data_IF_718004510252
#
_entry.id   IF_718004510252
#
_cell.length_a   1.000
_cell.length_b   1.000
_cell.length_c   1.000
_cell.angle_alpha   90.00
_cell.angle_beta   90.00
_cell.angle_gamma   90.00
#
_symmetry.space_group_name_H-M   'P 1'
#
loop_
_entity.id
_entity.type
_entity.pdbx_description
1 polymer ?
#
# COMPACT_ATOMS: atom_id res chain seq x y z
N UNK A 1 9.79 -7.00 -9.25
CA UNK A 1 9.53 -7.47 -7.82
C UNK A 1 11.06 -8.18 -6.70
N UNK A 2 11.53 -9.40 -7.58
CA UNK A 2 12.87 -10.19 -7.03
C UNK A 2 13.88 -8.86 -6.53
N UNK A 3 14.26 -7.71 -7.23
CA UNK A 3 15.40 -6.63 -6.84
C UNK A 3 14.76 -6.20 -5.50
N UNK A 4 13.64 -5.68 -5.74
CA UNK A 4 12.86 -5.45 -4.27
C UNK A 4 12.72 -6.23 -2.93
N UNK A 5 12.67 -7.50 -3.48
CA UNK A 5 12.74 -8.43 -2.44
C UNK A 5 14.32 -8.63 -1.89
N UNK A 6 15.31 -8.61 -2.75
CA UNK A 6 16.70 -9.25 -2.34
C UNK A 6 17.55 -7.62 -1.53
N UNK A 7 16.95 -6.36 -2.04
CA UNK A 7 17.27 -5.33 -1.07
C UNK A 7 16.93 -5.39 0.22
N UNK A 8 15.24 -5.88 0.18
CA UNK A 8 14.85 -5.50 1.71
C UNK A 8 15.25 -7.01 2.39
N UNK A 9 15.78 -8.29 1.47
CA UNK A 9 16.24 -9.04 2.51
C UNK A 9 17.72 -8.38 3.43
N UNK A 10 18.33 -7.56 2.53
CA UNK A 10 19.56 -7.19 3.29
C UNK A 10 19.37 -6.35 4.95
N UNK A 11 18.30 -5.61 4.88
CA UNK A 11 18.15 -5.56 6.52
C UNK A 11 17.77 -6.54 7.00
N UNK A 12 16.93 -7.66 6.89
CA UNK A 12 17.32 -8.90 7.52
C UNK A 12 18.52 -9.53 7.79
N UNK A 13 19.45 -9.79 6.51
CA UNK A 13 20.71 -10.33 7.15
C UNK A 13 21.55 -9.57 8.39
N UNK A 14 21.21 -7.85 8.12
CA UNK A 14 22.10 -7.58 9.11
C UNK A 14 21.41 -7.79 10.31
N UNK A 15 20.13 -7.45 10.72
CA UNK A 15 19.46 -7.72 11.90
C UNK A 15 19.71 -8.95 12.90
N UNK A 16 19.91 -10.16 11.49
CA UNK A 16 20.64 -11.19 11.80
C UNK A 16 22.03 -11.79 12.64
N UNK A 17 22.82 -11.05 11.77
CA UNK A 17 24.13 -10.97 11.97
C UNK A 17 24.46 -10.18 13.64
N UNK A 18 23.82 -9.11 13.78
CA UNK A 18 23.71 -8.38 14.63
C UNK A 18 23.11 -9.30 16.32
N UNK A 19 22.66 -10.07 16.08
CA UNK A 19 21.75 -10.97 17.08
C UNK A 19 22.51 -11.75 17.18
N UNK A 20 23.20 -12.35 15.84
CA UNK A 20 24.04 -13.68 16.30
C UNK A 20 25.79 -13.00 16.63
N UNK A 21 26.19 -12.32 16.48
CA UNK A 21 27.19 -11.53 17.45
C UNK A 21 27.08 -11.53 18.76
N UNK A 22 25.69 -10.58 19.32
CA UNK A 22 25.60 -10.76 20.70
C UNK A 22 24.99 -11.99 21.23
N UNK A 23 24.83 -12.89 20.29
CA UNK A 23 24.40 -14.43 21.32
C UNK A 23 23.05 -14.03 21.95
N UNK A 24 21.79 -13.06 21.24
CA UNK A 24 20.79 -12.51 21.46
C UNK A 24 19.82 -13.47 20.82
N UNK A 25 18.29 -13.72 20.83
CA UNK A 25 17.23 -14.46 20.33
C UNK A 25 16.71 -13.50 19.22
N UNK A 26 16.18 -13.69 18.12
CA UNK A 26 15.38 -13.07 17.22
C UNK A 26 13.99 -12.85 17.29
N UNK A 27 13.71 -12.12 17.28
CA UNK A 27 11.83 -12.01 17.96
C UNK A 27 11.74 -12.05 16.10
N UNK A 28 11.53 -13.28 15.18
CA UNK A 28 11.12 -13.72 13.83
C UNK A 28 9.95 -13.18 13.32
N UNK A 29 8.65 -13.02 14.66
CA UNK A 29 7.58 -11.93 14.58
C UNK A 29 7.40 -10.59 13.80
N UNK A 30 8.35 -9.87 14.87
CA UNK A 30 9.08 -8.71 14.34
C UNK A 30 9.60 -8.49 12.60
N UNK A 31 10.55 -9.35 12.69
CA UNK A 31 11.42 -9.13 12.07
C UNK A 31 10.81 -9.28 10.43
N UNK A 32 10.00 -10.85 10.44
CA UNK A 32 9.56 -10.91 9.15
C UNK A 32 8.31 -9.73 8.58
N UNK A 33 7.90 -9.34 9.72
CA UNK A 33 6.41 -7.80 9.71
C UNK A 33 7.26 -6.65 9.00
N UNK A 34 8.29 -6.58 9.55
CA UNK A 34 9.01 -5.46 8.79
C UNK A 34 9.96 -5.48 7.76
N UNK A 35 10.26 -6.88 7.45
CA UNK A 35 10.43 -7.19 5.92
C UNK A 35 9.01 -7.12 5.31
N UNK A 36 8.22 -7.63 5.57
CA UNK A 36 7.02 -7.38 4.22
C UNK A 36 6.69 -6.29 4.18
N UNK A 37 6.83 -5.39 5.05
CA UNK A 37 6.16 -3.91 5.14
C UNK A 37 7.12 -3.23 4.10
N UNK A 38 8.08 -3.69 4.58
CA UNK A 38 9.16 -2.53 3.32
C UNK A 38 9.17 -3.30 1.96
N UNK A 39 8.73 -4.31 1.82
CA UNK A 39 8.23 -5.08 0.45
C UNK A 39 7.17 -4.30 -0.08
N UNK A 40 5.99 -4.43 0.65
CA UNK A 40 4.92 -3.37 0.40
C UNK A 40 4.75 -2.05 -0.14
N UNK A 41 5.59 -1.32 0.93
CA UNK A 41 6.07 0.37 0.25
C UNK A 41 6.49 0.08 -0.55
N UNK A 42 7.71 -0.66 -0.97
CA UNK A 42 8.42 -0.74 -2.01
C UNK A 42 8.01 -1.50 -3.46
N UNK A 43 7.21 -2.10 -3.27
CA UNK A 43 6.39 -2.69 -4.62
C UNK A 43 5.60 -1.99 -4.97
N UNK A 44 4.41 -1.86 -3.68
CA UNK A 44 3.65 -1.34 -4.18
C UNK A 44 2.94 0.33 -4.36
N UNK A 45 3.64 1.02 -3.47
CA UNK A 45 3.62 2.70 -3.27
C UNK A 45 4.95 3.01 -3.98
N UNK A 46 5.63 2.43 -4.27
CA UNK A 46 6.69 3.15 -4.51
C UNK A 46 7.79 3.75 -3.93
N UNK A 47 8.20 3.68 -2.99
CA UNK A 47 8.53 4.10 -1.21
C UNK A 47 9.22 3.12 -0.52
N UNK A 48 10.69 3.83 -0.65
CA UNK A 48 11.64 3.16 0.16
C UNK A 48 11.64 3.24 1.49
N UNK A 49 11.00 2.18 2.74
CA UNK A 49 11.34 2.67 3.77
C UNK A 49 12.25 1.79 4.22
N UNK A 50 12.46 1.78 5.78
CA UNK A 50 13.54 0.52 6.53
C UNK A 50 12.93 0.61 8.13
N UNK A 51 11.73 -0.44 8.05
CA UNK A 51 10.76 -0.74 9.01
C UNK A 51 11.05 -1.40 10.26
N UNK A 52 12.47 -1.62 9.92
CA UNK A 52 13.32 -1.82 10.96
C UNK A 52 14.16 -1.29 11.87
N UNK A 53 14.85 -0.22 11.23
CA UNK A 53 15.59 0.85 11.71
C UNK A 53 14.53 2.15 12.51
N UNK A 54 13.62 2.36 11.71
CA UNK A 54 12.35 3.51 11.84
C UNK A 54 10.96 2.84 12.20
N UNK A 55 10.68 2.26 13.22
CA UNK A 55 9.71 1.66 13.13
C UNK A 55 8.90 2.81 13.96
N UNK A 56 9.42 3.84 13.45
CA UNK A 56 8.12 5.21 13.88
C UNK A 56 7.65 5.73 12.96
N UNK A 57 8.31 5.49 11.56
CA UNK A 57 8.34 5.62 10.30
C UNK A 57 6.43 6.00 10.12
N UNK A 58 6.07 6.88 9.09
CA UNK A 58 4.63 7.56 9.53
C UNK A 58 3.62 6.64 8.60
N UNK A 59 4.83 5.97 7.57
CA UNK A 59 3.93 4.41 7.31
C UNK A 59 3.24 3.62 7.39
N UNK A 60 4.35 3.28 8.22
CA UNK A 60 4.39 2.07 9.27
C UNK A 60 3.32 2.57 10.28
N UNK A 61 3.51 3.60 10.75
CA UNK A 61 2.38 3.43 11.90
C UNK A 61 0.88 3.37 11.25
N UNK A 62 0.67 4.13 10.36
CA UNK A 62 -0.65 4.22 9.42
C UNK A 62 -0.84 2.78 8.85
N UNK A 63 -0.10 2.39 8.69
CA UNK A 63 -0.66 0.68 8.06
C UNK A 63 -0.55 -0.11 8.91
N UNK A 64 0.18 -0.36 10.05
CA UNK A 64 -0.13 -0.76 12.07
C UNK A 64 -1.71 -0.26 12.31
N UNK A 65 -1.98 1.21 12.28
CA UNK A 65 -3.22 1.72 12.84
C UNK A 65 -4.16 1.09 11.82
N UNK A 66 -3.89 0.86 10.63
CA UNK A 66 -4.98 0.64 9.78
C UNK A 66 -5.43 -0.76 10.01
N UNK A 67 -4.38 -1.90 10.03
CA UNK A 67 -4.88 -2.87 10.16
C UNK A 67 -5.37 -3.97 10.85
N UNK A 68 -4.34 -3.42 12.34
CA UNK A 68 -4.26 -4.14 13.53
C UNK A 68 -5.68 -3.23 14.32
N UNK A 69 -6.38 -2.52 13.98
CA UNK A 69 -7.39 -2.11 14.85
C UNK A 69 -9.14 -2.69 14.12
N UNK A 70 -8.52 -3.55 13.07
CA UNK A 70 -9.46 -4.52 12.67
C UNK A 70 -9.08 -5.81 13.25
N UNK A 71 -9.83 -5.34 14.51
CA UNK A 71 -9.82 -6.39 15.61
C UNK A 71 -10.71 -7.69 15.12
N UNK A 72 -10.75 -9.02 15.80
CA UNK A 72 -11.60 -10.03 15.78
C UNK A 72 -12.49 -9.89 16.07
N UNK A 73 -13.00 -8.92 16.96
CA UNK A 73 -14.74 -8.53 17.05
C UNK A 73 -15.45 -7.55 15.91
N UNK A 74 -14.45 -6.99 14.98
CA UNK A 74 -15.21 -6.68 13.52
C UNK A 74 -15.07 -7.68 12.77
N UNK A 75 -14.10 -8.82 13.20
CA UNK A 75 -14.46 -9.54 12.15
C UNK A 75 -15.39 -10.82 12.44
N UNK A 76 -15.71 -10.91 13.38
CA UNK A 76 -16.79 -11.66 13.78
C UNK A 76 -18.19 -11.09 13.38
N UNK A 77 -18.24 -10.01 14.02
CA UNK A 77 -19.51 -9.01 13.70
C UNK A 77 -19.78 -8.49 11.84
N UNK A 78 -18.74 -8.83 11.41
CA UNK A 78 -18.84 -8.75 9.61
C UNK A 78 -19.38 -10.09 9.67
N UNK A 79 -18.78 -11.08 9.79
CA UNK A 79 -19.27 -12.44 9.44
C UNK A 79 -20.87 -12.54 10.47
N UNK A 80 -20.95 -12.15 11.59
CA UNK A 80 -22.29 -12.73 11.66
C UNK A 80 -23.79 -11.71 11.26
N UNK A 81 -23.37 -10.06 10.82
CA UNK A 81 -24.27 -9.68 10.55
C UNK A 81 -24.71 -9.81 8.89
N UNK A 82 -25.75 -9.89 8.48
CA UNK A 82 -25.91 -10.31 6.99
C UNK A 82 -26.01 -8.73 6.39
N UNK A 83 -25.47 -8.94 5.06
CA UNK A 83 -25.02 -8.00 3.88
C UNK A 83 -26.23 -6.94 3.96
N UNK A 84 -27.64 -7.32 4.33
CA UNK A 84 -28.62 -6.20 3.82
C UNK A 84 -28.84 -5.72 5.41
N UNK A 85 -28.11 -5.50 6.57
CA UNK A 85 -28.28 -4.43 7.73
C UNK A 85 -27.41 -3.35 7.21
N UNK A 86 -25.68 -3.99 6.76
CA UNK A 86 -25.16 -2.62 5.99
C UNK A 86 -25.72 -1.84 4.78
N UNK A 87 -26.62 -2.21 4.29
CA UNK A 87 -27.64 -0.95 3.51
C UNK A 87 -28.24 -0.02 4.38
N UNK A 88 -28.75 -0.59 5.56
CA UNK A 88 -29.57 -0.21 6.42
C UNK A 88 -29.07 1.46 7.17
N UNK A 89 -27.04 0.96 7.19
CA UNK A 89 -26.20 1.59 8.34
C UNK A 89 -25.98 3.25 7.50
N UNK A 90 -26.31 4.48 8.00
CA UNK A 90 -26.15 5.40 7.22
C UNK A 90 -24.19 5.49 6.84
N UNK A 91 -24.40 5.84 5.81
CA UNK A 91 -22.73 6.36 5.38
C UNK A 91 -22.19 6.58 6.10
N UNK A 92 -22.12 7.46 7.16
CA UNK A 92 -21.63 8.38 8.08
C UNK A 92 -20.90 7.44 9.20
N UNK A 93 -21.59 5.98 9.43
CA UNK A 93 -21.40 5.06 10.11
C UNK A 93 -20.88 4.00 9.58
N UNK A 94 -20.31 3.93 8.54
CA UNK A 94 -19.92 2.20 7.54
C UNK A 94 -17.94 2.59 8.24
N UNK A 95 -18.19 1.69 8.79
CA UNK A 95 -16.34 1.30 9.73
C UNK A 95 -15.79 1.48 8.34
N UNK A 96 -15.78 1.21 6.93
CA UNK A 96 -15.15 1.19 6.12
C UNK A 96 -14.45 2.22 5.60
N UNK A 97 -15.33 3.65 6.03
CA UNK A 97 -15.10 4.31 5.36
C UNK A 97 -14.27 5.47 7.04
N UNK A 98 -13.84 4.92 7.46
CA UNK A 98 -12.89 5.82 8.61
C UNK A 98 -11.78 6.46 7.34
N UNK A 99 -11.17 7.72 7.81
CA UNK A 99 -10.52 8.52 7.37
C UNK A 99 -9.18 8.24 7.44
N UNK A 100 -9.12 7.18 6.65
CA UNK A 100 -7.76 6.37 6.45
C UNK A 100 -7.08 6.87 5.26
N UNK A 101 -7.49 7.41 4.25
CA UNK A 101 -7.30 6.87 3.05
C UNK A 101 -6.78 8.01 1.99
N UNK A 102 -6.12 9.07 2.77
CA UNK A 102 -5.84 10.46 2.67
C UNK A 102 -4.10 10.03 2.45
N UNK A 103 -3.44 10.04 3.35
CA UNK A 103 -2.41 9.63 3.58
C UNK A 103 -1.79 8.59 2.49
N UNK A 104 -2.13 7.44 1.87
CA UNK A 104 -1.88 6.64 1.11
C UNK A 104 -2.41 6.95 -0.11
N UNK A 105 -3.17 7.96 -0.16
CA UNK A 105 -3.34 8.63 -1.38
C UNK A 105 -2.34 10.09 -1.79
N UNK A 106 -2.25 10.50 -0.64
CA UNK A 106 -1.28 11.70 -0.76
C UNK A 106 0.25 10.89 -1.29
N UNK A 107 0.95 9.96 -0.73
CA UNK A 107 2.02 8.96 -0.92
C UNK A 107 2.18 8.39 -2.29
N UNK A 108 0.61 8.07 -2.52
CA UNK A 108 0.61 7.62 -4.60
C UNK A 108 1.14 8.85 -5.43
N UNK A 109 -0.02 10.07 -4.85
CA UNK A 109 0.40 10.96 -5.64
C UNK A 109 1.49 11.47 -5.85
N UNK A 110 2.45 11.54 -4.83
CA UNK A 110 3.89 12.16 -4.83
C UNK A 110 4.53 11.38 -5.77
N UNK A 111 4.06 10.30 -5.35
CA UNK A 111 5.25 9.01 -6.19
C UNK A 111 4.79 9.03 -7.75
N UNK A 112 3.48 9.37 -8.18
CA UNK A 112 3.01 9.42 -9.70
C UNK A 112 3.76 10.82 -10.43
N UNK A 113 3.77 11.84 -9.46
CA UNK A 113 3.84 13.09 -9.93
C UNK A 113 5.64 13.11 -9.96
N UNK A 114 6.35 12.40 -9.76
CA UNK A 114 7.94 12.53 -9.32
C UNK A 114 8.27 11.91 -10.45
N UNK A 115 7.76 11.03 -10.96
CA UNK A 115 7.87 9.60 -11.81
C UNK A 115 7.35 10.02 -13.66
N UNK A 116 5.88 11.08 -13.19
CA UNK A 116 5.83 12.15 -14.27
C UNK A 116 6.74 13.21 -14.70
N UNK A 117 7.10 13.49 -13.93
CA UNK A 117 8.54 15.01 -13.54
C UNK A 117 9.90 13.99 -13.82
N UNK A 118 10.23 12.77 -13.75
CA UNK A 118 11.71 12.59 -14.18
C UNK A 118 11.17 11.66 -15.53
N UNK A 119 10.81 11.68 -16.15
CA UNK A 119 9.97 10.84 -17.19
C UNK A 119 10.58 9.06 -17.55
N UNK A 120 10.99 9.06 -16.43
CA UNK A 120 11.71 7.62 -16.19
C UNK A 120 10.24 6.29 -16.42
N UNK A 121 10.57 5.41 -17.13
CA UNK A 121 9.83 4.87 -16.90
C UNK A 121 9.81 3.34 -16.15
N UNK A 122 9.16 3.09 -14.61
CA UNK A 122 9.30 2.07 -14.00
C UNK A 122 8.91 0.60 -14.74
N UNK A 123 9.66 -0.65 -13.84
CA UNK A 123 9.08 -2.49 -14.23
C UNK A 123 8.24 -2.60 -13.09
N UNK A 124 7.48 -1.86 -12.58
CA UNK A 124 7.01 -2.46 -11.42
C UNK A 124 4.98 -2.00 -11.40
N UNK A 125 4.49 -2.44 -10.10
CA UNK A 125 2.98 -2.15 -9.92
C UNK A 125 2.32 -0.79 -10.66
N UNK A 126 2.89 0.13 -9.55
CA UNK A 126 2.22 1.43 -10.27
C UNK A 126 2.53 1.87 -11.54
N UNK A 127 3.50 2.02 -12.25
CA UNK A 127 3.64 1.93 -13.69
C UNK A 127 2.69 1.40 -14.41
N UNK A 128 2.33 0.27 -13.97
CA UNK A 128 0.97 -0.76 -14.88
C UNK A 128 -0.07 0.11 -14.52
N UNK A 129 -0.62 0.16 -13.16
CA UNK A 129 -1.24 1.19 -13.10
C UNK A 129 -1.97 2.89 -13.20
N UNK A 130 -0.28 3.51 -14.07
CA UNK A 130 -0.80 4.53 -14.47
C UNK A 130 -1.06 3.94 -16.09
N UNK A 131 -0.44 3.35 -16.73
CA UNK A 131 -0.72 2.78 -18.33
C UNK A 131 -1.82 2.55 -18.15
N UNK A 132 -2.78 2.00 -17.50
CA UNK A 132 -4.19 1.47 -17.73
C UNK A 132 -4.71 2.65 -17.42
N UNK A 133 -4.17 3.95 -16.85
CA UNK A 133 -5.00 4.89 -16.43
C UNK A 133 -5.44 5.50 -17.76
N UNK A 134 -3.70 5.88 -18.42
CA UNK A 134 -3.42 6.81 -19.34
C UNK A 134 -4.79 5.71 -20.73
N UNK A 135 -4.25 4.67 -20.49
CA UNK A 135 -5.12 3.90 -21.58
C UNK A 135 -6.55 4.02 -21.65
N UNK A 136 -7.65 4.33 -20.61
CA UNK A 136 -8.69 4.12 -20.15
C UNK A 136 -9.38 5.58 -20.71
N UNK A 137 -8.52 6.77 -20.26
CA UNK A 137 -8.52 8.05 -20.40
C UNK A 137 -8.27 8.49 -22.13
N UNK A 138 -7.94 7.74 -22.99
CA UNK A 138 -7.55 7.64 -24.50
C UNK A 138 -8.56 7.13 -25.10
N UNK A 139 -9.39 6.18 -24.45
CA UNK A 139 -10.76 5.87 -24.58
C UNK A 139 -11.90 6.60 -24.67
N UNK A 140 -11.92 6.97 -23.62
CA UNK A 140 -12.90 8.18 -23.20
C UNK A 140 -13.08 9.47 -24.26
N UNK A 141 -12.06 10.16 -24.19
CA UNK A 141 -11.61 10.99 -25.57
C UNK A 141 -12.08 10.33 -26.76
N UNK A 142 -11.86 9.19 -27.08
CA UNK A 142 -12.29 9.14 -28.37
C UNK A 142 -13.91 8.78 -28.90
N UNK A 143 -14.30 8.26 -27.83
CA UNK A 143 -15.81 8.28 -27.41
C UNK A 143 -16.51 9.47 -27.47
N UNK A 144 -15.96 10.62 -26.93
CA UNK A 144 -16.50 11.91 -27.32
C UNK A 144 -15.82 12.49 -28.25
N UNK A 145 -15.25 12.33 -28.74
CA UNK A 145 -15.03 13.03 -30.63
C UNK A 145 -15.90 11.93 -31.66
N UNK A 146 -16.21 10.75 -31.80
CA UNK A 146 -17.45 10.31 -32.21
C UNK A 146 -18.61 10.61 -32.11
N UNK A 147 -18.91 11.10 -30.68
CA UNK A 147 -20.25 11.43 -30.49
C UNK A 147 -20.15 12.91 -31.46
N UNK A 148 -19.37 13.68 -31.07
CA UNK A 148 -19.28 15.15 -31.64
C UNK A 148 -19.32 15.52 -33.41
N UNK A 149 -18.51 14.12 -34.17
CA UNK A 149 -18.58 14.02 -35.45
C UNK A 149 -20.03 13.50 -35.99
N UNK A 150 -20.95 12.99 -35.20
CA UNK A 150 -22.03 12.22 -35.77
C UNK A 150 -23.34 13.24 -35.59
N UNK A 151 -22.69 14.64 -34.77
CA UNK A 151 -23.84 15.67 -34.82
C UNK A 151 -23.61 17.00 -36.11
#
# INVERSE_FOLDING_TARGET
IGAIIDECTKSVLEVCEQHSDNGEPVDCKGLFGAFTMDVIANSAFGTKIDSHKDPQNEFVRRVRDSFLKISLTIMTLFFLIPTWVFKLVPRSLNPIKMDRDDFFRDVVRSVVAKRKETGRRYNDFLQIMMDAADDTRLEENRDITEDETDR
#
